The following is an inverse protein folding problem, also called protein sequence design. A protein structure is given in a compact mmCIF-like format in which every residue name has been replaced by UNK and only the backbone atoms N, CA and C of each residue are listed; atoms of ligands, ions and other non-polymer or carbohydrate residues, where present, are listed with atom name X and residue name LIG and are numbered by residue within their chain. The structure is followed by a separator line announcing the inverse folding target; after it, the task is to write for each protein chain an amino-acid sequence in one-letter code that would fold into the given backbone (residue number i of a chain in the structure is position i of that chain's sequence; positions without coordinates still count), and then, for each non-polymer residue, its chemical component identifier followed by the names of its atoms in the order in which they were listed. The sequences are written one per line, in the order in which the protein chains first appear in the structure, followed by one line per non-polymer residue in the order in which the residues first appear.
data_IF_609330847702
#
_entry.id   IF_609330847702
#
_cell.length_a   1.000
_cell.length_b   1.000
_cell.length_c   1.000
_cell.angle_alpha   90.00
_cell.angle_beta   90.00
_cell.angle_gamma   90.00
#
_symmetry.space_group_name_H-M   'P 1'
#
loop_
_entity.id
_entity.type
_entity.pdbx_description
1 polymer ?
#
# COMPACT_ATOMS: atom_id res chain seq x y z
N UNK A 1 -12.82 -19.43 -6.26
CA UNK A 1 -11.67 -18.60 -5.77
C UNK A 1 -11.42 -17.24 -5.35
N UNK A 2 -11.47 -17.06 -4.33
CA UNK A 2 -11.13 -15.55 -4.12
C UNK A 2 -9.53 -14.88 -3.85
N UNK A 3 -9.32 -14.28 -5.27
CA UNK A 3 -8.37 -13.89 -4.72
C UNK A 3 -7.97 -12.23 -4.18
N UNK A 4 -7.38 -11.87 -3.19
CA UNK A 4 -7.30 -10.69 -3.00
C UNK A 4 -6.23 -9.78 -3.59
N UNK A 5 -6.98 -8.86 -4.51
CA UNK A 5 -5.95 -7.39 -5.24
C UNK A 5 -4.76 -7.14 -4.54
N UNK A 6 -3.60 -7.23 -4.91
CA UNK A 6 -2.88 -6.85 -4.49
C UNK A 6 -2.16 -5.07 -5.34
N UNK A 7 -1.47 -4.54 -4.83
CA UNK A 7 -1.56 -2.84 -5.74
C UNK A 7 0.18 -2.97 -5.36
N UNK A 8 0.82 -2.54 -6.46
CA UNK A 8 2.34 -2.38 -5.71
C UNK A 8 2.21 -0.57 -5.84
N UNK A 9 3.58 -0.30 -5.63
CA UNK A 9 3.62 1.46 -4.93
C UNK A 9 3.47 2.17 -6.49
N UNK A 10 3.60 1.38 -7.67
CA UNK A 10 3.74 2.90 -9.09
C UNK A 10 1.59 2.48 -8.60
N UNK A 11 1.46 1.23 -8.72
CA UNK A 11 -0.30 1.66 -8.92
C UNK A 11 -0.89 2.37 -7.92
N UNK A 12 -0.51 2.14 -6.38
CA UNK A 12 -0.75 2.94 -5.54
C UNK A 12 -0.93 4.45 -5.79
N UNK A 13 0.62 4.81 -6.09
CA UNK A 13 0.78 6.29 -6.37
C UNK A 13 0.05 7.12 -7.32
N UNK A 14 -0.52 5.90 -8.21
CA UNK A 14 -1.56 6.55 -9.44
C UNK A 14 -2.98 6.82 -8.52
N UNK A 15 -3.58 5.59 -7.75
CA UNK A 15 -4.87 5.41 -7.13
C UNK A 15 -5.09 6.21 -6.00
N UNK A 16 -4.17 6.97 -5.37
CA UNK A 16 -3.98 7.74 -4.46
C UNK A 16 -3.28 9.30 -4.72
N UNK A 17 -3.15 9.41 -6.06
CA UNK A 17 -1.98 10.51 -6.42
C UNK A 17 -1.19 11.27 -5.34
N UNK A 18 -0.46 10.05 -4.97
CA UNK A 18 1.03 10.27 -3.83
C UNK A 18 2.15 9.53 -4.34
N UNK A 19 3.73 10.39 -4.35
CA UNK A 19 4.56 9.69 -4.92
C UNK A 19 4.76 8.64 -4.52
N UNK A 20 5.89 7.69 -4.97
CA UNK A 20 5.93 6.61 -4.47
C UNK A 20 7.18 6.86 -3.26
N UNK A 21 8.01 7.80 -3.22
CA UNK A 21 8.40 8.19 -2.32
C UNK A 21 7.80 8.15 -0.71
N UNK A 22 6.84 8.69 -1.10
CA UNK A 22 6.22 8.83 0.16
C UNK A 22 5.47 7.98 0.75
N UNK A 23 4.57 6.99 0.07
CA UNK A 23 4.38 5.60 -0.12
C UNK A 23 5.13 5.15 0.50
N UNK A 24 6.84 4.93 0.41
CA UNK A 24 7.46 4.56 1.01
C UNK A 24 7.66 4.71 2.37
N UNK A 25 7.47 6.45 2.53
CA UNK A 25 8.12 6.63 3.90
C UNK A 25 6.72 6.27 4.47
N UNK A 26 5.65 6.24 4.35
CA UNK A 26 4.05 5.64 4.75
C UNK A 26 4.53 3.83 5.39
N UNK A 27 5.20 3.37 4.50
CA UNK A 27 5.58 2.08 5.19
C UNK A 27 6.68 1.83 5.93
N UNK A 28 7.62 2.90 6.04
CA UNK A 28 8.85 2.82 7.31
C UNK A 28 8.12 3.19 8.12
N UNK A 29 7.46 4.16 8.38
CA UNK A 29 6.52 4.63 9.29
C UNK A 29 5.76 3.41 10.23
N UNK A 30 5.26 2.58 9.30
CA UNK A 30 4.05 1.91 9.57
C UNK A 30 2.68 2.33 9.20
N UNK A 31 2.48 3.14 9.23
CA UNK A 31 1.23 3.78 9.02
C UNK A 31 0.80 2.95 7.67
N UNK A 32 1.25 3.01 6.75
CA UNK A 32 0.74 1.76 5.43
C UNK A 32 1.26 0.20 5.66
N UNK A 33 0.71 -0.78 5.91
CA UNK A 33 1.15 -1.81 6.08
C UNK A 33 1.43 -2.62 4.67
N UNK A 34 2.62 -3.43 4.05
CA UNK A 34 2.65 -3.45 3.13
C UNK A 34 3.95 -4.84 3.34
N UNK A 35 4.17 -5.64 2.04
CA UNK A 35 5.06 -7.20 2.01
C UNK A 35 5.85 -6.67 1.22
N UNK A 36 6.94 -6.92 1.72
CA UNK A 36 8.05 -6.88 0.54
C UNK A 36 8.22 -7.92 -0.15
N UNK A 37 8.06 -8.31 -1.29
CA UNK A 37 8.09 -9.32 -2.10
C UNK A 37 9.51 -9.37 -2.99
N UNK A 38 10.72 -9.56 -3.03
CA UNK A 38 12.12 -9.75 -3.63
C UNK A 38 12.39 -7.92 -3.40
N UNK A 39 12.17 -6.86 -4.23
CA UNK A 39 13.01 -5.64 -4.44
C UNK A 39 11.54 -4.89 -4.73
N UNK A 40 9.92 -5.46 -4.30
CA UNK A 40 9.03 -4.62 -4.71
C UNK A 40 8.45 -4.76 -3.30
N UNK A 41 7.53 -3.52 -3.10
CA UNK A 41 6.39 -3.44 -1.99
C UNK A 41 4.89 -3.82 -2.68
N UNK A 42 4.37 -4.68 -1.98
CA UNK A 42 2.96 -4.68 -2.46
C UNK A 42 1.66 -4.44 -1.32
N UNK A 43 0.67 -3.61 -1.35
CA UNK A 43 -0.31 -3.85 -0.59
C UNK A 43 -0.88 -4.06 -0.68
N UNK A 44 -1.81 -5.04 0.21
CA UNK A 44 -3.26 -5.60 0.13
C UNK A 44 -4.50 -5.07 -0.19
N UNK A 45 -5.55 -5.27 -0.88
CA UNK A 45 -6.61 -4.53 -0.45
C UNK A 45 -7.28 -4.52 0.77
N UNK A 46 -7.26 -5.86 1.93
CA UNK A 46 -7.67 -4.76 3.40
C UNK A 46 -6.92 -3.67 3.89
N UNK A 47 -5.16 -4.12 3.60
CA UNK A 47 -3.94 -3.20 4.39
C UNK A 47 -4.57 -1.60 3.42
N UNK A 48 -5.03 -1.94 2.32
CA UNK A 48 -5.09 -0.42 1.70
C UNK A 48 -6.56 0.21 2.02
N UNK A 49 -6.97 -0.41 2.48
CA UNK A 49 -8.34 0.18 3.12
C UNK A 49 -8.31 0.56 4.32
N UNK A 50 -7.28 0.33 5.64
CA UNK A 50 -7.07 0.16 6.46
C UNK A 50 -6.31 1.74 6.82
N UNK A 51 -5.52 1.62 5.97
CA UNK A 51 -4.93 3.03 5.35
C UNK A 51 -5.92 3.81 5.08
N UNK A 52 -6.85 3.69 4.26
CA UNK A 52 -7.31 4.98 3.91
C UNK A 52 -8.60 5.16 4.78
N UNK A 53 -8.99 4.62 6.09
CA UNK A 53 -9.54 4.81 6.65
C UNK A 53 -8.96 5.40 7.77
N UNK A 54 -9.25 6.68 8.40
CA UNK A 54 -8.88 7.19 9.37
C UNK A 54 -9.01 7.14 10.41
N UNK A 55 -10.58 6.32 10.71
CA UNK A 55 -11.24 6.16 11.88
C UNK A 55 -10.63 5.04 11.93
N UNK A 56 -10.07 4.52 13.31
CA UNK A 56 -9.30 3.41 13.34
C UNK A 56 -9.95 2.66 14.41
#
# INVERSE_FOLDING_TARGET
MAETPVYNLKALSKKLNLSIRTLREYIKRGDLKARKIGKAYYVTEPNLMVFLSPES
#
